data_IF_725344556726
#
_entry.id   IF_725344556726
#
_cell.length_a   1.000
_cell.length_b   1.000
_cell.length_c   1.000
_cell.angle_alpha   90.00
_cell.angle_beta   90.00
_cell.angle_gamma   90.00
#
_symmetry.space_group_name_H-M   'P 1'
#
loop_
_entity.id
_entity.type
_entity.pdbx_description
1 polymer ?
#
# COMPACT_ATOMS: atom_id res chain seq x y z
N UNK A 1 6.71 4.50 -66.45
CA UNK A 1 5.67 3.57 -65.96
C UNK A 1 6.43 2.32 -65.16
N UNK A 2 7.54 1.68 -65.29
CA UNK A 2 7.82 0.20 -64.39
C UNK A 2 8.35 0.71 -62.91
N UNK A 3 8.91 2.47 -62.62
CA UNK A 3 8.86 2.84 -61.88
C UNK A 3 7.95 2.80 -60.46
N UNK A 4 6.32 3.27 -60.88
CA UNK A 4 5.54 3.39 -60.21
C UNK A 4 4.85 1.88 -59.51
N UNK A 5 5.23 1.23 -60.37
CA UNK A 5 4.09 -0.16 -59.77
C UNK A 5 5.31 -0.54 -58.29
N UNK A 6 5.87 -0.87 -58.12
CA UNK A 6 7.25 -0.99 -56.73
C UNK A 6 6.75 0.02 -56.25
N UNK A 7 6.56 0.99 -55.82
CA UNK A 7 6.23 1.81 -54.62
C UNK A 7 4.81 1.55 -53.99
N UNK A 8 3.88 1.21 -54.98
CA UNK A 8 2.37 0.65 -54.43
C UNK A 8 2.70 -0.66 -53.66
N UNK A 9 3.56 -1.70 -54.48
CA UNK A 9 3.50 -2.87 -54.12
C UNK A 9 4.39 -2.95 -52.76
N UNK A 10 5.12 -1.97 -52.17
CA UNK A 10 5.62 -1.79 -51.04
C UNK A 10 4.85 -1.29 -49.81
N UNK A 11 4.19 -0.22 -50.48
CA UNK A 11 3.16 0.49 -49.65
C UNK A 11 2.13 -0.86 -49.21
N UNK A 12 1.57 -1.59 -49.81
CA UNK A 12 0.48 -2.52 -49.88
C UNK A 12 1.12 -3.77 -49.00
N UNK A 13 2.37 -4.19 -49.13
CA UNK A 13 2.64 -4.70 -48.51
C UNK A 13 2.89 -4.36 -47.16
N UNK A 14 3.58 -3.39 -47.08
CA UNK A 14 3.38 -2.84 -45.21
C UNK A 14 2.35 -2.92 -44.85
N UNK A 15 0.96 -1.98 -45.24
CA UNK A 15 -0.13 -1.66 -44.88
C UNK A 15 -0.88 -3.24 -44.47
N UNK A 16 -0.61 -4.32 -45.28
CA UNK A 16 -0.97 -5.77 -45.11
C UNK A 16 -0.35 -6.48 -44.08
N UNK A 17 1.13 -6.43 -43.72
CA UNK A 17 1.71 -7.11 -42.74
C UNK A 17 1.31 -5.84 -41.46
N UNK A 18 1.13 -4.76 -41.75
CA UNK A 18 0.59 -3.82 -40.45
C UNK A 18 -0.75 -4.23 -39.57
N UNK A 19 -1.31 -4.31 -41.07
CA UNK A 19 -3.17 -4.98 -40.42
C UNK A 19 -3.10 -6.10 -40.20
N UNK A 20 -2.28 -7.22 -40.12
CA UNK A 20 -1.91 -8.14 -39.48
C UNK A 20 -1.21 -8.52 -38.41
N UNK A 21 -0.69 -7.67 -38.24
CA UNK A 21 0.20 -7.50 -36.57
C UNK A 21 -1.25 -6.61 -35.35
N UNK A 22 -1.83 -5.91 -36.25
CA UNK A 22 -2.69 -5.14 -35.08
C UNK A 22 -3.69 -6.08 -34.99
N UNK A 23 -3.99 -7.36 -35.57
CA UNK A 23 -5.13 -8.51 -35.50
C UNK A 23 -4.70 -9.77 -34.10
N UNK A 24 -3.81 -10.18 -34.73
CA UNK A 24 -3.29 -11.17 -33.66
C UNK A 24 -2.18 -11.81 -32.85
N UNK A 25 -2.12 -10.65 -32.24
CA UNK A 25 -0.82 -10.94 -30.55
C UNK A 25 -1.39 -11.28 -29.57
N UNK A 26 -2.41 -12.84 -30.01
CA UNK A 26 -3.02 -12.92 -28.80
C UNK A 26 -1.60 -13.56 -27.96
N UNK A 27 -1.08 -13.30 -27.20
CA UNK A 27 -0.39 -13.87 -26.11
C UNK A 27 -0.98 -15.01 -25.81
N UNK A 28 -0.58 -16.17 -25.35
CA UNK A 28 -1.25 -16.70 -24.06
C UNK A 28 -0.44 -16.65 -23.18
N UNK A 29 -1.59 -17.17 -22.54
CA UNK A 29 -1.31 -16.08 -20.70
C UNK A 29 -0.25 -16.99 -20.20
N UNK A 30 0.06 -18.53 -20.70
CA UNK A 30 0.99 -19.50 -19.92
C UNK A 30 2.87 -18.73 -20.40
N UNK A 31 2.70 -18.22 -21.57
CA UNK A 31 4.11 -17.66 -21.70
C UNK A 31 4.92 -16.45 -20.90
N UNK A 32 3.66 -16.19 -20.13
CA UNK A 32 4.40 -14.37 -19.45
C UNK A 32 4.29 -15.18 -17.70
N UNK A 33 4.35 -16.09 -17.27
CA UNK A 33 3.93 -16.62 -16.24
C UNK A 33 4.99 -16.94 -15.21
N UNK A 34 6.38 -16.85 -15.61
CA UNK A 34 7.43 -16.89 -14.70
C UNK A 34 8.55 -16.24 -14.08
N UNK A 35 8.69 -14.88 -15.31
CA UNK A 35 9.55 -14.21 -14.87
C UNK A 35 9.67 -13.09 -15.99
N UNK A 36 9.18 -11.68 -15.46
CA UNK A 36 10.20 -10.52 -16.07
C UNK A 36 11.63 -10.73 -15.99
N UNK A 37 12.15 -11.09 -16.68
CA UNK A 37 13.78 -11.12 -16.66
C UNK A 37 14.23 -9.55 -16.97
N UNK A 38 14.93 -9.56 -16.41
CA UNK A 38 15.72 -8.01 -16.44
C UNK A 38 16.59 -7.95 -17.00
N UNK A 39 17.37 -7.09 -17.64
CA UNK A 39 18.77 -7.37 -18.92
C UNK A 39 20.02 -8.12 -18.59
N UNK A 40 19.76 -7.89 -16.97
CA UNK A 40 21.09 -8.55 -16.12
C UNK A 40 20.47 -9.97 -15.42
N UNK A 41 19.66 -10.39 -16.29
CA UNK A 41 19.24 -11.88 -15.65
C UNK A 41 18.39 -12.08 -14.33
N UNK A 42 18.12 -10.87 -13.82
CA UNK A 42 17.46 -10.58 -12.44
C UNK A 42 16.02 -10.97 -13.11
N UNK A 43 15.55 -11.73 -12.27
CA UNK A 43 13.69 -11.64 -12.47
C UNK A 43 13.35 -10.62 -11.62
N UNK A 44 12.27 -9.79 -11.88
CA UNK A 44 11.70 -8.47 -11.42
C UNK A 44 10.64 -10.15 -10.76
N UNK A 45 10.51 -10.62 -9.57
CA UNK A 45 9.12 -11.40 -9.30
C UNK A 45 8.25 -10.33 -8.78
N UNK A 46 7.25 -11.27 -8.73
CA UNK A 46 5.87 -10.41 -8.39
C UNK A 46 6.39 -9.61 -7.10
N UNK A 47 7.15 -10.63 -5.72
CA UNK A 47 7.80 -10.44 -4.39
C UNK A 47 8.24 -8.75 -4.23
N UNK A 48 9.33 -8.65 -6.02
CA UNK A 48 10.08 -7.73 -6.21
C UNK A 48 9.35 -6.16 -6.46
N UNK A 49 8.15 -6.11 -6.87
CA UNK A 49 6.99 -5.13 -7.37
C UNK A 49 6.64 -4.97 -5.79
N UNK A 50 6.26 -5.88 -5.47
CA UNK A 50 5.52 -5.95 -3.92
C UNK A 50 6.03 -5.19 -3.00
N UNK A 51 7.78 -5.38 -2.84
CA UNK A 51 8.43 -5.07 -1.67
C UNK A 51 9.31 -3.39 -2.20
N UNK A 52 8.78 -3.24 -3.56
CA UNK A 52 9.24 -1.94 -3.45
C UNK A 52 7.71 -0.86 -2.85
N UNK A 53 6.69 -1.52 -2.84
CA UNK A 53 5.67 -0.65 -1.88
C UNK A 53 6.02 -0.68 -0.88
N UNK A 54 6.13 0.84 -0.58
CA UNK A 54 6.20 1.35 1.10
C UNK A 54 4.73 1.06 1.60
N UNK A 55 4.85 -0.28 2.50
CA UNK A 55 3.30 -0.73 3.06
C UNK A 55 4.01 0.10 4.46
N UNK A 56 4.13 1.23 4.63
CA UNK A 56 4.63 2.17 5.42
C UNK A 56 3.65 1.85 6.91
N UNK A 57 4.03 1.22 7.86
CA UNK A 57 3.53 0.19 9.02
C UNK A 57 2.20 0.73 9.82
N UNK A 58 1.08 1.22 9.46
CA UNK A 58 0.44 1.93 9.92
C UNK A 58 0.08 1.58 11.29
N UNK A 59 -0.59 2.31 12.16
CA UNK A 59 -1.45 1.81 13.50
C UNK A 59 -2.32 0.82 14.00
N UNK A 60 -2.47 -0.16 14.64
CA UNK A 60 -3.84 -0.77 14.36
C UNK A 60 -4.96 0.08 14.76
N UNK A 61 -5.77 0.28 13.90
CA UNK A 61 -6.46 1.41 14.71
C UNK A 61 -7.74 1.37 16.00
N UNK A 62 -7.20 -0.20 16.27
CA UNK A 62 -7.79 -0.80 17.73
C UNK A 62 -6.83 0.13 18.53
N UNK A 63 -5.16 0.36 18.65
CA UNK A 63 -4.75 0.65 18.83
C UNK A 63 -5.12 2.36 19.45
N UNK A 64 -5.43 2.93 17.72
CA UNK A 64 -5.87 4.14 18.39
C UNK A 64 -6.96 4.14 19.25
N UNK A 65 -8.12 3.71 18.77
CA UNK A 65 -9.26 3.52 20.16
C UNK A 65 -8.86 3.36 21.11
N UNK A 66 -7.90 2.49 21.74
CA UNK A 66 -7.47 1.99 22.76
C UNK A 66 -6.24 2.71 23.63
N UNK A 67 -6.49 4.24 22.76
CA UNK A 67 -5.32 5.44 23.58
C UNK A 67 -3.58 4.62 23.18
N UNK A 68 -3.45 3.93 22.32
CA UNK A 68 -1.87 3.19 22.86
C UNK A 68 -0.96 3.60 21.41
N UNK A 69 -1.64 4.49 21.01
CA UNK A 69 -0.88 5.28 20.03
C UNK A 69 -1.22 7.14 20.03
N UNK A 70 0.05 7.80 19.42
CA UNK A 70 -0.21 9.11 19.32
C UNK A 70 -1.81 9.82 19.40
N UNK A 71 -1.85 10.87 20.00
CA UNK A 71 -3.09 11.20 20.23
C UNK A 71 -4.24 11.35 19.17
N UNK A 72 -3.58 12.23 18.10
CA UNK A 72 -3.77 13.60 17.32
C UNK A 72 -4.23 12.96 15.83
N UNK A 73 -3.66 12.50 15.33
CA UNK A 73 -3.47 11.62 13.67
C UNK A 73 -3.71 10.08 14.08
N UNK A 74 -4.93 10.17 13.30
CA UNK A 74 -5.34 8.33 12.79
C UNK A 74 -4.44 7.91 11.20
N UNK A 75 -3.33 7.42 11.46
CA UNK A 75 -2.79 6.78 9.65
C UNK A 75 -3.52 5.64 9.26
N UNK A 76 -4.28 6.50 8.01
CA UNK A 76 -5.27 5.04 7.10
C UNK A 76 -3.98 3.30 7.14
N UNK A 77 -4.69 2.37 7.61
CA UNK A 77 -3.93 1.31 7.03
C UNK A 77 -4.06 0.70 5.73
N UNK A 78 -2.86 0.21 5.39
CA UNK A 78 -2.62 -0.50 4.17
C UNK A 78 -2.79 -2.09 4.27
N UNK A 79 -3.67 -2.59 4.33
CA UNK A 79 -3.67 -3.87 4.79
C UNK A 79 -2.74 -4.69 4.34
N UNK A 80 -1.61 -5.80 4.98
CA UNK A 80 -0.82 -6.54 5.05
C UNK A 80 -2.18 -7.87 5.53
N UNK A 81 -1.87 -9.25 5.17
CA UNK A 81 -2.55 -10.36 5.13
C UNK A 81 -3.37 -10.29 6.23
N UNK A 82 -1.71 -10.68 7.31
CA UNK A 82 -1.78 -10.78 8.64
C UNK A 82 -0.77 -9.73 8.81
N UNK A 83 -1.48 -8.52 10.12
CA UNK A 83 0.04 -7.75 10.51
C UNK A 83 -0.44 -8.41 12.12
N UNK A 84 0.78 -8.55 12.82
CA UNK A 84 0.59 -8.77 14.64
C UNK A 84 1.66 -7.40 14.69
N UNK A 85 1.17 -6.58 15.88
CA UNK A 85 1.75 -4.99 16.48
C UNK A 85 2.20 -5.31 17.85
N UNK A 86 3.02 -4.97 18.24
CA UNK A 86 3.21 -4.76 19.47
C UNK A 86 4.08 -3.96 20.04
N UNK A 87 2.97 -3.09 21.01
CA UNK A 87 3.39 -1.73 20.91
C UNK A 87 3.31 -1.82 23.13
N UNK A 88 5.17 -1.93 23.10
CA UNK A 88 5.38 -1.83 24.52
C UNK A 88 4.59 -0.02 24.64
N UNK A 89 3.77 0.34 25.73
CA UNK A 89 3.57 1.42 26.05
C UNK A 89 4.42 2.00 26.58
N UNK A 90 4.70 3.37 25.89
CA UNK A 90 5.95 4.33 26.78
C UNK A 90 5.59 4.12 28.03
N UNK A 91 6.75 3.78 29.02
CA UNK A 91 6.31 3.58 30.34
C UNK A 91 6.41 4.64 31.09
N UNK A 92 6.17 5.73 30.78
CA UNK A 92 6.37 6.92 31.41
C UNK A 92 4.80 7.78 31.50
N UNK A 93 3.56 6.96 30.50
CA UNK A 93 2.38 7.41 30.57
C UNK A 93 1.35 6.66 31.81
N UNK A 94 2.00 5.35 31.80
CA UNK A 94 0.80 4.14 32.67
C UNK A 94 1.02 3.32 32.90
N UNK A 95 2.84 3.10 33.72
CA UNK A 95 2.94 2.55 34.14
C UNK A 95 4.40 1.67 33.84
N UNK A 96 5.76 1.07 34.55
CA UNK A 96 6.92 0.75 34.29
C UNK A 96 6.29 -0.80 33.14
N UNK A 97 5.22 -1.32 32.82
CA UNK A 97 5.01 -2.80 32.74
C UNK A 97 3.59 -2.97 31.89
N UNK A 98 3.26 -1.30 30.98
CA UNK A 98 2.31 -1.27 30.24
C UNK A 98 2.65 -2.40 28.02
N UNK A 99 1.86 -3.44 27.97
CA UNK A 99 2.12 -3.55 26.95
C UNK A 99 0.56 -3.59 26.29
N UNK A 100 0.94 -4.24 24.69
CA UNK A 100 -0.45 -4.76 23.77
C UNK A 100 0.15 -5.49 22.57
N UNK A 101 -0.77 -5.67 22.26
CA UNK A 101 -0.63 -6.94 21.17
C UNK A 101 -2.12 -6.77 20.30
N UNK A 102 -1.19 -6.44 19.36
CA UNK A 102 -2.68 -6.28 18.04
C UNK A 102 -2.39 -7.10 16.92
N UNK A 103 -3.73 -7.96 16.22
CA UNK A 103 -3.72 -9.03 15.28
C UNK A 103 -4.79 -8.14 14.37
N UNK A 104 -4.72 -7.86 13.24
CA UNK A 104 -5.03 -7.33 12.34
C UNK A 104 -5.38 -8.21 11.16
N UNK A 105 -6.21 -8.88 10.07
CA UNK A 105 -6.37 -9.25 9.42
C UNK A 105 -7.20 -8.56 7.99
N UNK A 106 -6.69 -8.74 7.09
CA UNK A 106 -6.94 -8.21 5.76
C UNK A 106 -7.93 -9.22 4.33
N UNK A 107 -9.01 -9.56 4.79
CA UNK A 107 -10.09 -10.93 4.16
C UNK A 107 -9.69 -10.94 2.33
N UNK A 108 -8.89 -9.33 1.88
CA UNK A 108 -9.45 -9.75 0.43
C UNK A 108 -7.64 -10.04 0.13
N UNK A 109 -6.73 -9.79 0.63
CA UNK A 109 -5.56 -10.38 1.00
C UNK A 109 -5.23 -11.69 0.98
N UNK A 110 -6.21 -12.30 1.81
CA UNK A 110 -6.58 -14.05 1.89
C UNK A 110 -6.45 -14.97 0.74
N UNK A 111 -7.73 -13.68 0.27
CA UNK A 111 -8.28 -14.51 -0.77
C UNK A 111 -7.18 -13.95 -2.38
N UNK A 112 -6.16 -13.05 -2.01
CA UNK A 112 -5.55 -12.91 -3.41
C UNK A 112 -4.74 -14.05 -3.40
N UNK A 113 -4.75 -14.42 -5.33
CA UNK A 113 -3.83 -15.42 -5.53
C UNK A 113 -2.02 -14.85 -5.45
N UNK A 114 -1.21 -15.42 -5.00
CA UNK A 114 0.11 -15.25 -4.79
C UNK A 114 0.32 -14.35 -6.10
N UNK A 115 0.34 -14.88 -7.14
CA UNK A 115 0.48 -14.58 -8.88
C UNK A 115 -0.78 -14.44 -9.82
N UNK A 116 -0.54 -13.56 -10.61
CA UNK A 116 -2.00 -13.00 -11.50
C UNK A 116 -1.48 -12.33 -12.62
N UNK A 117 -2.07 -13.32 -13.96
CA UNK A 117 -1.37 -12.67 -15.52
C UNK A 117 -1.60 -11.61 -15.45
N UNK A 118 -0.88 -10.43 -16.34
CA UNK A 118 -1.62 -9.22 -17.24
C UNK A 118 -2.89 -9.62 -17.51
N UNK A 119 -3.11 -10.58 -18.08
CA UNK A 119 -4.75 -11.06 -18.86
C UNK A 119 -5.77 -11.34 -17.66
N UNK A 120 -5.38 -11.52 -16.30
CA UNK A 120 -6.21 -11.72 -15.44
C UNK A 120 -6.60 -10.18 -14.55
N UNK A 121 -5.25 -9.09 -14.99
CA UNK A 121 -6.00 -7.90 -14.45
C UNK A 121 -6.29 -7.24 -15.45
N UNK A 122 -6.27 -7.07 -16.66
CA UNK A 122 -7.15 -6.56 -17.62
C UNK A 122 -8.71 -7.06 -17.53
N UNK A 123 -8.45 -8.78 -17.21
CA UNK A 123 -10.36 -8.93 -16.85
C UNK A 123 -10.81 -8.75 -15.63
N UNK A 124 -10.16 -8.42 -15.00
CA UNK A 124 -10.48 -7.92 -13.44
C UNK A 124 -11.40 -5.96 -13.70
N UNK A 125 -10.71 -5.29 -14.91
CA UNK A 125 -11.05 -3.98 -15.03
C UNK A 125 -11.94 -4.19 -15.85
N UNK A 126 -11.89 -4.86 -17.07
CA UNK A 126 -12.93 -4.34 -18.43
C UNK A 126 -13.99 -4.71 -17.98
N UNK A 127 -14.84 -5.03 -17.04
CA UNK A 127 -16.08 -6.08 -16.86
C UNK A 127 -16.52 -7.07 -17.88
N UNK A 128 -15.56 -7.45 -18.56
CA UNK A 128 -15.72 -8.81 -18.97
C UNK A 128 -16.24 -9.79 -18.42
N UNK A 129 -17.44 -10.22 -19.40
CA UNK A 129 -18.31 -11.23 -18.85
C UNK A 129 -17.77 -13.10 -18.43
N UNK A 130 -16.99 -13.38 -19.94
CA UNK A 130 -15.94 -13.91 -19.66
C UNK A 130 -15.24 -14.94 -18.71
N UNK A 131 -15.54 -14.16 -17.01
CA UNK A 131 -14.65 -14.73 -15.84
C UNK A 131 -14.09 -16.08 -16.30
N UNK A 132 -13.22 -16.23 -16.00
CA UNK A 132 -12.66 -17.40 -15.02
C UNK A 132 -13.25 -17.62 -13.53
N UNK A 133 -12.65 -18.10 -13.15
CA UNK A 133 -13.39 -18.58 -11.50
C UNK A 133 -12.05 -17.68 -10.71
N UNK A 134 -11.12 -17.29 -11.08
CA UNK A 134 -9.94 -16.78 -11.23
C UNK A 134 -9.84 -15.34 -11.03
N UNK A 135 -10.76 -15.00 -12.14
CA UNK A 135 -11.03 -13.50 -12.47
C UNK A 135 -12.39 -13.03 -10.89
N UNK A 136 -13.28 -13.77 -10.92
CA UNK A 136 -14.26 -13.62 -10.14
C UNK A 136 -13.60 -13.40 -8.71
N UNK A 137 -12.67 -14.54 -8.11
CA UNK A 137 -12.12 -14.37 -6.92
C UNK A 137 -11.38 -13.15 -6.98
N UNK A 138 -10.43 -12.68 -7.58
CA UNK A 138 -9.84 -11.83 -8.01
C UNK A 138 -10.19 -10.25 -7.86
N UNK A 139 -11.69 -10.14 -8.49
CA UNK A 139 -12.67 -9.05 -7.99
C UNK A 139 -13.16 -9.28 -6.93
N UNK A 140 -13.59 -10.45 -5.75
CA UNK A 140 -13.84 -10.58 -4.54
C UNK A 140 -12.76 -10.28 -3.75
N UNK A 141 -11.42 -10.32 -3.96
CA UNK A 141 -10.30 -9.79 -3.25
C UNK A 141 -10.03 -8.58 -2.87
N UNK A 142 -10.35 -7.82 -4.61
CA UNK A 142 -10.26 -6.31 -4.52
C UNK A 142 -11.46 -5.76 -3.22
N UNK A 143 -12.39 -6.19 -3.44
CA UNK A 143 -13.37 -5.54 -2.98
C UNK A 143 -12.87 -5.95 -1.30
N UNK A 144 -12.93 -6.98 -0.61
CA UNK A 144 -12.54 -7.35 0.52
C UNK A 144 -11.37 -6.62 1.19
N UNK A 145 -10.21 -6.60 0.15
CA UNK A 145 -9.39 -6.05 0.39
C UNK A 145 -8.95 -4.57 1.29
N UNK A 146 -10.71 -3.57 0.93
CA UNK A 146 -10.83 -2.44 1.67
C UNK A 146 -10.95 -2.79 3.22
N UNK A 147 -11.57 -4.26 3.46
CA UNK A 147 -11.87 -4.12 4.88
C UNK A 147 -10.96 -4.63 5.68
N UNK A 148 -10.90 -4.21 6.81
CA UNK A 148 -9.99 -4.88 7.78
C UNK A 148 -10.85 -5.13 8.90
N UNK A 149 -10.09 -6.12 9.56
CA UNK A 149 -10.82 -6.67 11.13
C UNK A 149 -9.71 -7.09 12.02
N UNK A 150 -9.49 -6.20 13.16
CA UNK A 150 -8.74 -5.86 14.05
C UNK A 150 -9.15 -6.62 15.27
N UNK A 151 -8.61 -6.95 16.07
CA UNK A 151 -8.75 -7.82 17.67
C UNK A 151 -6.82 -7.25 17.93
N UNK A 152 -7.45 -6.21 19.40
CA UNK A 152 -6.27 -5.89 20.14
C UNK A 152 -6.17 -6.69 21.49
N UNK A 153 -5.43 -6.60 22.82
CA UNK A 153 -5.89 -6.62 24.13
C UNK A 153 -4.16 -5.84 24.56
N UNK A 154 -4.65 -5.16 25.83
CA UNK A 154 -4.07 -4.20 26.28
C UNK A 154 -3.61 -4.66 27.84
N UNK A 155 -2.33 -5.02 28.38
CA UNK A 155 -2.30 -5.23 30.17
C UNK A 155 -1.32 -3.61 30.67
N UNK A 156 -1.61 -3.24 31.30
CA UNK A 156 -1.21 -1.83 32.34
C UNK A 156 -0.71 -2.89 33.62
N UNK A 157 0.05 -3.38 34.10
CA UNK A 157 0.38 -3.05 35.43
C UNK A 157 1.10 -1.87 35.77
N UNK A 158 0.11 -1.29 36.64
CA UNK A 158 0.82 -0.49 37.77
C UNK A 158 0.62 -1.06 39.11
N UNK A 159 1.60 -0.43 40.17
CA UNK A 159 1.95 -0.70 41.54
C UNK A 159 0.78 -1.12 42.36
N UNK A 160 -0.58 -0.46 41.70
CA UNK A 160 -1.47 -0.48 42.42
C UNK A 160 -3.02 -0.67 41.74
N UNK A 161 -2.98 -0.63 39.95
CA UNK A 161 -4.20 -1.21 39.76
C UNK A 161 -3.62 -1.39 38.29
N UNK A 162 -3.79 -3.05 37.92
CA UNK A 162 -3.91 -3.52 36.57
C UNK A 162 -5.54 -3.40 36.06
N UNK A 163 -4.96 -2.70 34.60
CA UNK A 163 -5.89 -3.01 33.85
C UNK A 163 -5.64 -3.39 32.68
N UNK A 164 -6.88 -4.42 32.16
CA UNK A 164 -6.85 -5.27 31.64
C UNK A 164 -7.76 -4.82 30.26
N UNK A 165 -7.82 -4.79 28.86
CA UNK A 165 -8.42 -4.43 27.86
C UNK A 165 -8.46 -5.47 26.93
N UNK A 166 -9.76 -6.04 26.19
CA UNK A 166 -9.98 -6.54 24.44
C UNK A 166 -10.80 -5.56 23.70
N UNK A 167 -10.61 -5.75 22.86
CA UNK A 167 -11.10 -4.60 21.90
C UNK A 167 -11.42 -5.73 20.42
N UNK A 168 -12.32 -5.25 19.53
CA UNK A 168 -12.84 -5.87 18.12
C UNK A 168 -12.96 -4.69 17.15
N UNK A 169 -12.35 -4.32 16.26
CA UNK A 169 -12.57 -3.88 15.14
C UNK A 169 -13.04 -3.70 14.11
N UNK A 170 -13.83 -3.49 13.28
CA UNK A 170 -13.77 -3.32 11.93
C UNK A 170 -13.73 -2.00 10.91
N UNK A 171 -12.81 -1.53 9.89
CA UNK A 171 -12.16 -0.73 9.28
C UNK A 171 -12.60 -0.85 8.20
N UNK A 172 -13.07 -0.06 7.32
CA UNK A 172 -13.39 -0.02 5.57
C UNK A 172 -12.04 1.30 5.01
N UNK A 173 -11.38 0.85 4.24
CA UNK A 173 -10.18 2.19 3.74
C UNK A 173 -10.69 1.42 1.93
N UNK A 174 -10.55 3.11 1.93
CA UNK A 174 -10.61 3.49 -0.05
C UNK A 174 -9.18 3.80 -0.26
N UNK A 175 -8.02 3.01 -0.56
CA UNK A 175 -6.93 3.60 -0.96
C UNK A 175 -6.70 3.69 -2.38
N UNK A 176 -6.49 4.63 -3.53
CA UNK A 176 -5.61 4.82 -4.10
C UNK A 176 -4.30 4.44 -4.43
N UNK A 177 -3.41 4.39 -3.24
CA UNK A 177 -2.42 3.54 -3.98
C UNK A 177 -2.40 2.61 -3.06
N UNK A 178 -3.00 1.43 -2.88
CA UNK A 178 -3.42 0.04 -2.52
C UNK A 178 -2.66 -0.79 -3.36
N UNK A 179 -2.21 -2.10 -3.15
CA UNK A 179 -1.96 -3.25 -3.85
C UNK A 179 -2.54 -3.48 -5.02
N UNK A 180 -3.66 -3.06 -4.87
CA UNK A 180 -4.75 -3.30 -6.10
C UNK A 180 -4.75 -2.10 -6.93
N UNK A 181 -5.19 -1.46 -6.56
CA UNK A 181 -4.82 0.55 -7.14
C UNK A 181 -3.91 0.14 -8.39
N UNK A 182 -2.91 0.25 -7.44
CA UNK A 182 -1.20 0.46 -7.90
C UNK A 182 -1.21 -1.20 -9.03
N UNK A 183 -1.75 -2.10 -9.20
CA UNK A 183 -1.78 -3.03 -10.09
C UNK A 183 -2.79 -2.48 -11.39
N UNK A 184 -3.68 -1.85 -11.00
CA UNK A 184 -4.26 -1.58 -11.82
C UNK A 184 -3.38 -0.10 -12.89
N UNK A 185 -3.05 0.85 -12.10
CA UNK A 185 -2.59 1.95 -12.53
C UNK A 185 -1.46 1.30 -13.78
N UNK A 186 -0.43 0.51 -12.32
CA UNK A 186 0.31 -0.15 -13.38
C UNK A 186 -0.33 -0.87 -14.91
N UNK A 187 -1.08 -1.78 -14.78
CA UNK A 187 -1.63 -2.62 -15.88
C UNK A 187 -1.86 -1.82 -17.05
N UNK A 188 -2.30 -0.36 -16.44
CA UNK A 188 -2.97 0.43 -17.34
C UNK A 188 -1.94 1.21 -18.24
N UNK A 189 -0.72 1.97 -17.52
CA UNK A 189 0.19 2.13 -17.69
C UNK A 189 1.20 0.95 -18.70
N UNK A 190 1.33 -0.40 -18.50
CA UNK A 190 1.55 -1.52 -19.15
C UNK A 190 0.66 -1.35 -20.47
N UNK A 191 -0.44 -1.02 -20.40
CA UNK A 191 -1.76 -0.89 -21.72
C UNK A 191 -1.06 -0.09 -22.72
N UNK A 192 -1.07 0.94 -22.20
CA UNK A 192 -0.62 1.99 -22.91
C UNK A 192 0.42 2.55 -23.45
N UNK A 193 1.71 1.66 -22.95
CA UNK A 193 3.24 2.11 -23.24
C UNK A 193 3.96 1.03 -23.57
N UNK A 194 2.98 -0.50 -23.05
CA UNK A 194 3.69 -1.52 -23.80
C UNK A 194 3.00 -2.19 -25.20
N UNK A 195 1.58 -2.01 -25.12
CA UNK A 195 1.46 -1.93 -26.61
C UNK A 195 1.76 -1.69 -27.54
N UNK A 196 2.75 -0.12 -27.41
CA UNK A 196 2.94 1.22 -28.34
C UNK A 196 4.39 0.74 -28.58
N UNK A 197 5.23 0.48 -27.60
CA UNK A 197 7.14 0.84 -27.23
C UNK A 197 6.96 -0.96 -28.05
N UNK A 198 6.60 -1.72 -27.53
CA UNK A 198 6.71 -3.46 -27.70
C UNK A 198 6.49 -3.22 -29.48
N UNK A 199 5.71 -2.80 -29.71
CA UNK A 199 5.02 -3.01 -31.25
C UNK A 199 5.84 -2.08 -31.76
N UNK A 200 6.68 -1.01 -31.89
CA UNK A 200 7.49 -0.56 -32.64
C UNK A 200 9.28 -0.82 -32.47
N UNK A 201 9.12 -1.97 -31.41
CA UNK A 201 10.57 -2.52 -31.13
C UNK A 201 10.16 -4.11 -32.48
N UNK A 202 9.56 -4.34 -32.04
CA UNK A 202 9.23 -5.50 -33.07
C UNK A 202 9.14 -5.47 -34.83
N UNK A 203 8.63 -4.18 -34.64
CA UNK A 203 8.39 -3.92 -36.40
C UNK A 203 9.44 -2.97 -36.39
N UNK A 204 10.95 -2.35 -35.87
CA UNK A 204 11.80 -2.06 -36.41
C UNK A 204 12.67 -3.48 -36.59
N UNK A 205 12.82 -4.62 -35.48
CA UNK A 205 12.99 -5.78 -35.79
C UNK A 205 13.21 -6.36 -37.01
N UNK A 206 11.58 -6.63 -37.10
CA UNK A 206 11.51 -7.32 -38.36
C UNK A 206 11.69 -6.46 -39.77
N UNK A 207 11.86 -4.92 -39.75
CA UNK A 207 12.03 -3.95 -40.49
C UNK A 207 13.79 -4.64 -40.92
N UNK A 208 14.53 -4.60 -39.84
CA UNK A 208 15.80 -4.86 -39.86
C UNK A 208 16.36 -6.53 -40.30
N UNK A 209 16.05 -7.04 -39.84
CA UNK A 209 16.08 -8.79 -40.33
C UNK A 209 15.60 -8.76 -41.75
N UNK A 210 14.09 -8.14 -42.29
CA UNK A 210 13.71 -8.56 -43.32
C UNK A 210 14.96 -7.65 -44.43
N UNK A 211 15.65 -6.11 -43.99
CA UNK A 211 16.49 -5.78 -44.79
C UNK A 211 17.76 -6.58 -45.04
N UNK A 212 17.83 -7.11 -44.04
CA UNK A 212 19.44 -7.97 -44.02
C UNK A 212 18.88 -9.18 -45.05
N UNK A 213 18.16 -9.69 -44.74
CA UNK A 213 18.14 -10.84 -45.38
C UNK A 213 16.77 -10.66 -46.83
N UNK A 214 16.51 -9.15 -47.35
CA UNK A 214 15.89 -9.41 -48.42
C UNK A 214 16.67 -10.13 -49.87
N UNK A 215 17.69 -10.25 -49.47
CA UNK A 215 18.42 -10.77 -51.05
C UNK A 215 17.95 -12.32 -51.17
N UNK A 216 18.07 -13.39 -49.36
CA UNK A 216 17.53 -14.72 -49.42
C UNK A 216 15.94 -14.82 -49.74
N UNK A 217 15.18 -13.92 -49.60
CA UNK A 217 13.83 -14.13 -49.80
C UNK A 217 13.15 -13.31 -51.11
N UNK A 218 13.66 -12.74 -51.35
CA UNK A 218 13.63 -11.75 -52.68
C UNK A 218 12.57 -12.65 -54.06
N UNK A 219 12.48 -13.92 -53.82
CA UNK A 219 12.07 -14.92 -54.59
C UNK A 219 10.73 -15.68 -54.28
N UNK A 220 10.26 -15.47 -53.66
CA UNK A 220 8.68 -16.32 -52.78
C UNK A 220 8.52 -15.91 -51.76
N UNK A 221 6.89 -15.24 -52.04
CA UNK A 221 5.78 -14.96 -50.65
C UNK A 221 5.85 -16.25 -49.52
N UNK A 222 5.74 -16.92 -50.23
CA UNK A 222 5.49 -18.69 -49.10
C UNK A 222 6.51 -18.53 -48.15
N UNK A 223 7.79 -18.11 -48.51
CA UNK A 223 9.13 -17.85 -47.77
C UNK A 223 9.03 -17.08 -46.31
N UNK A 224 8.17 -15.67 -47.13
CA UNK A 224 7.89 -14.58 -45.98
C UNK A 224 7.67 -15.22 -44.64
N UNK A 225 6.73 -15.97 -44.97
CA UNK A 225 5.58 -16.57 -43.51
C UNK A 225 6.44 -17.27 -42.96
N UNK A 226 7.46 -17.94 -43.37
CA UNK A 226 8.58 -19.02 -42.46
C UNK A 226 9.54 -18.03 -42.03
N UNK A 227 10.05 -17.08 -42.39
CA UNK A 227 11.00 -16.78 -42.45
C UNK A 227 10.00 -15.47 -41.00
N UNK A 228 8.61 -15.21 -41.04
CA UNK A 228 8.33 -14.44 -39.59
C UNK A 228 8.23 -15.10 -38.56
N UNK A 229 8.25 -16.65 -39.03
CA UNK A 229 8.05 -17.49 -37.78
C UNK A 229 8.87 -17.90 -36.81
N UNK A 230 10.25 -18.34 -37.87
CA UNK A 230 11.77 -17.61 -37.22
C UNK A 230 12.48 -16.98 -36.98
N UNK A 231 12.23 -15.47 -37.39
CA UNK A 231 11.92 -14.59 -35.89
C UNK A 231 11.41 -14.20 -35.18
N UNK A 232 10.31 -14.52 -34.80
CA UNK A 232 9.49 -14.96 -33.44
C UNK A 232 10.13 -16.04 -32.40
N UNK A 233 10.89 -17.04 -32.99
CA UNK A 233 11.65 -17.95 -32.12
C UNK A 233 12.63 -18.06 -32.41
N UNK A 234 13.30 -16.60 -32.80
CA UNK A 234 14.75 -16.17 -32.16
C UNK A 234 15.17 -15.66 -31.12
N UNK A 235 16.23 -16.13 -30.29
CA UNK A 235 16.48 -15.71 -28.95
C UNK A 235 16.85 -14.19 -28.96
N UNK A 236 17.15 -14.19 -29.96
CA UNK A 236 17.48 -12.31 -30.07
C UNK A 236 16.20 -11.25 -29.83
N UNK A 237 15.11 -12.28 -30.85
CA UNK A 237 13.90 -11.63 -30.56
C UNK A 237 13.24 -11.70 -29.21
N UNK A 238 13.48 -12.91 -28.78
CA UNK A 238 12.86 -12.89 -27.26
C UNK A 238 13.83 -12.24 -25.91
N UNK A 239 14.82 -12.30 -26.25
CA UNK A 239 16.03 -11.10 -25.33
C UNK A 239 15.32 -9.58 -25.40
N UNK A 240 15.11 -9.08 -26.84
CA UNK A 240 14.74 -7.48 -26.83
C UNK A 240 13.34 -7.22 -26.46
N UNK A 241 12.56 -8.20 -26.67
CA UNK A 241 11.05 -8.30 -26.08
C UNK A 241 11.17 -8.31 -24.96
N UNK A 242 11.82 -9.17 -24.27
CA UNK A 242 11.86 -9.21 -22.59
C UNK A 242 12.68 -7.85 -22.13
N UNK A 243 13.48 -7.18 -22.99
CA UNK A 243 13.89 -6.28 -22.15
C UNK A 243 13.24 -5.18 -22.13
N UNK A 244 12.73 -4.94 -23.30
CA UNK A 244 11.67 -3.78 -23.78
C UNK A 244 10.69 -3.73 -22.91
N UNK A 245 10.49 -5.31 -22.22
CA UNK A 245 8.93 -5.20 -21.04
C UNK A 245 9.88 -4.82 -20.29
N UNK A 246 10.79 -5.45 -19.64
CA UNK A 246 11.18 -4.75 -18.61
C UNK A 246 11.58 -3.06 -18.03
N UNK A 247 12.19 -2.97 -19.43
CA UNK A 247 12.06 -1.35 -18.86
C UNK A 247 10.77 -0.59 -18.61
N UNK A 248 9.72 -1.01 -19.66
CA UNK A 248 8.45 -0.32 -19.52
C UNK A 248 7.81 -0.42 -18.23
N UNK A 249 7.85 -2.24 -17.68
CA UNK A 249 7.60 -2.48 -15.87
C UNK A 249 8.41 -1.52 -14.87
N UNK A 250 9.66 -1.46 -15.40
CA UNK A 250 10.62 -0.24 -14.34
C UNK A 250 10.10 1.41 -14.26
N UNK A 251 9.90 1.45 -15.67
CA UNK A 251 9.34 2.59 -15.80
C UNK A 251 7.53 3.09 -15.12
N UNK A 252 6.92 2.10 -15.27
CA UNK A 252 5.53 1.73 -14.57
C UNK A 252 5.51 1.95 -12.98
N UNK A 253 6.90 1.31 -12.79
CA UNK A 253 6.42 0.90 -11.02
C UNK A 253 7.30 2.26 -10.80
N UNK A 254 7.87 2.83 -11.23
CA UNK A 254 8.57 4.14 -10.66
C UNK A 254 7.73 5.53 -10.36
N UNK A 255 6.67 5.41 -11.65
CA UNK A 255 5.46 6.07 -11.74
C UNK A 255 4.67 6.06 -10.25
N UNK A 256 4.65 4.95 -9.64
CA UNK A 256 3.63 5.01 -8.22
C UNK A 256 4.65 5.08 -7.19
N UNK A 257 4.64 6.09 -6.79
CA UNK A 257 5.25 6.56 -5.04
C UNK A 257 4.48 5.95 -3.95
N UNK A 258 4.85 4.92 -3.37
CA UNK A 258 3.50 4.00 -2.34
C UNK A 258 3.37 4.55 -1.36
N UNK A 259 4.06 5.94 -0.98
CA UNK A 259 3.80 6.44 0.56
C UNK A 259 2.79 8.00 -0.06
N UNK A 260 3.06 8.18 -0.82
CA UNK A 260 2.22 9.59 -1.36
C UNK A 260 1.20 9.74 -2.20
N UNK A 261 -0.15 8.89 -1.17
CA UNK A 261 -1.20 8.52 -1.89
C UNK A 261 -3.20 9.19 -1.48
N UNK A 262 -3.62 9.32 -2.12
CA UNK A 262 -5.12 9.46 -1.33
C UNK A 262 -5.67 8.22 -0.85
N UNK A 263 -6.35 8.41 0.38
CA UNK A 263 -6.75 7.34 0.76
C UNK A 263 -7.96 7.78 1.75
N UNK A 264 -9.40 7.17 1.72
CA UNK A 264 -10.63 7.46 3.11
C UNK A 264 -10.50 6.12 3.48
N UNK A 265 -10.54 6.19 5.13
CA UNK A 265 -10.67 5.31 5.92
C UNK A 265 -11.82 5.23 6.68
N UNK A 266 -12.85 4.55 7.46
CA UNK A 266 -13.98 4.82 8.47
C UNK A 266 -13.24 3.62 9.08
N UNK A 267 -13.69 3.29 10.62
CA UNK A 267 -14.12 2.23 11.59
C UNK A 267 -14.50 2.60 12.44
N UNK A 268 -14.84 1.25 12.94
CA UNK A 268 -15.57 1.17 14.76
C UNK A 268 -14.94 0.31 14.98
N UNK A 269 -14.53 0.61 16.41
CA UNK A 269 -14.27 -0.85 17.42
C UNK A 269 -15.30 -0.62 18.64
N UNK A 270 -15.21 -1.68 19.25
CA UNK A 270 -16.31 -1.95 20.60
C UNK A 270 -14.59 -2.77 21.35
N UNK A 271 -14.86 -2.44 22.21
CA UNK A 271 -13.93 -3.31 23.25
C UNK A 271 -14.52 -2.94 25.02
N UNK A 272 -14.25 -3.79 25.99
CA UNK A 272 -14.40 -4.23 27.37
C UNK A 272 -13.22 -4.52 27.99
N UNK A 273 -12.91 -3.32 28.96
CA UNK A 273 -11.85 -3.01 30.15
C UNK A 273 -11.86 -3.60 31.47
N UNK A 274 -11.58 -4.10 32.08
CA UNK A 274 -11.67 -4.46 33.97
C UNK A 274 -9.90 -3.80 34.35
N UNK A 275 -10.35 -3.27 35.10
CA UNK A 275 -9.54 -2.69 36.47
C UNK A 275 -9.68 -3.64 37.61
N UNK A 276 -8.23 -3.59 38.33
CA UNK A 276 -8.62 -4.33 39.61
C UNK A 276 -7.43 -3.15 40.48
N UNK A 277 -7.96 -3.02 41.28
CA UNK A 277 -7.54 -1.92 42.17
C UNK A 277 -6.42 -3.21 43.11
N UNK A 278 -5.75 -2.63 44.42
CA UNK A 278 -5.43 -2.88 44.90
C UNK A 278 -6.07 -3.88 46.68
N UNK A 279 -7.07 -3.25 46.50
CA UNK A 279 -7.99 -3.95 47.17
C UNK A 279 -9.19 -5.31 46.70
N UNK A 280 -8.54 -5.44 45.53
CA UNK A 280 -9.28 -6.47 45.15
C UNK A 280 -10.53 -6.18 44.05
N UNK A 281 -10.77 -4.52 44.49
CA UNK A 281 -12.03 -4.48 44.39
C UNK A 281 -11.87 -4.16 41.76
N UNK A 282 -13.17 -4.39 41.54
CA UNK A 282 -13.15 -4.94 40.16
C UNK A 282 -14.00 -4.11 39.43
N UNK A 283 -13.55 -3.31 38.45
CA UNK A 283 -14.77 -2.22 37.85
C UNK A 283 -14.57 -2.74 36.25
N UNK A 284 -15.91 -2.93 35.49
CA UNK A 284 -15.91 -3.82 33.96
C UNK A 284 -16.28 -2.23 33.40
N UNK A 285 -15.56 -1.93 32.42
CA UNK A 285 -16.24 -0.82 31.17
C UNK A 285 -16.58 -1.78 29.93
N UNK A 286 -17.56 -1.12 29.60
CA UNK A 286 -17.44 -1.83 27.82
C UNK A 286 -17.77 0.11 27.27
N UNK A 287 -16.78 -0.06 25.96
CA UNK A 287 -16.60 1.26 25.26
C UNK A 287 -16.41 0.78 23.64
N UNK A 288 -16.89 2.17 23.04
CA UNK A 288 -16.60 2.01 21.28
C UNK A 288 -16.10 2.97 21.04
N UNK A 289 -15.83 3.33 19.64
CA UNK A 289 -14.77 4.22 19.28
C UNK A 289 -15.46 4.10 17.55
N UNK A 290 -15.78 5.24 16.92
CA UNK A 290 -15.82 5.59 15.83
C UNK A 290 -14.53 6.39 15.30
N UNK A 291 -14.20 6.19 13.93
CA UNK A 291 -13.32 7.21 13.18
C UNK A 291 -13.22 7.69 12.30
N UNK A 292 -12.91 8.62 11.34
CA UNK A 292 -12.66 8.64 9.88
C UNK A 292 -11.76 9.14 9.68
N UNK A 293 -10.64 9.20 8.07
CA UNK A 293 -9.53 9.35 7.99
C UNK A 293 -9.56 9.48 6.77
N UNK A 294 -8.83 10.55 6.06
CA UNK A 294 -8.94 11.36 4.84
C UNK A 294 -7.27 11.75 4.93
N UNK A 295 -6.68 11.35 3.53
CA UNK A 295 -5.70 11.40 3.24
C UNK A 295 -5.44 12.05 1.96
N UNK A 296 -4.80 12.69 1.27
CA UNK A 296 -4.43 13.81 -0.06
C UNK A 296 -3.06 13.80 -0.47
N UNK A 297 -3.10 13.45 -1.55
CA UNK A 297 -1.71 13.99 -2.41
C UNK A 297 -1.56 15.37 -2.28
N UNK A 298 -0.44 15.92 -2.29
CA UNK A 298 -0.04 17.23 -2.32
C UNK A 298 1.53 17.25 -3.06
N UNK A 299 1.19 17.29 -4.31
CA UNK A 299 2.50 17.19 -4.89
C UNK A 299 3.01 16.03 -4.88
N UNK A 300 4.27 15.95 -5.38
CA UNK A 300 4.97 14.59 -5.89
C UNK A 300 5.76 14.27 -4.58
N UNK A 301 5.83 14.84 -3.08
CA UNK A 301 6.33 14.52 -2.36
C UNK A 301 5.64 15.09 -1.10
N UNK A 302 4.47 15.27 -1.32
CA UNK A 302 4.02 15.97 0.11
C UNK A 302 2.37 15.60 0.18
N UNK A 303 1.88 14.95 1.96
CA UNK A 303 0.90 14.42 2.29
C UNK A 303 -0.05 15.38 3.15
N UNK A 304 -1.13 15.27 3.17
CA UNK A 304 -1.89 15.95 3.87
C UNK A 304 -2.81 14.90 4.50
N UNK A 305 -3.08 14.75 5.65
CA UNK A 305 -4.02 13.99 6.45
C UNK A 305 -4.80 14.70 7.67
N UNK A 306 -5.85 14.67 7.73
CA UNK A 306 -7.26 14.81 8.34
C UNK A 306 -7.64 13.63 9.01
N UNK A 307 -7.84 13.58 9.97
CA UNK A 307 -8.52 12.97 11.02
C UNK A 307 -9.36 13.09 12.08
N UNK A 308 -10.71 12.29 11.97
CA UNK A 308 -11.86 12.20 13.50
C UNK A 308 -12.01 11.08 13.84
N UNK A 309 -12.22 11.24 15.33
CA UNK A 309 -12.31 10.60 16.21
C UNK A 309 -13.55 10.42 17.32
N UNK A 310 -14.01 9.65 17.61
CA UNK A 310 -15.10 9.93 18.94
C UNK A 310 -14.68 8.40 19.49
N UNK A 311 -14.77 8.73 20.85
CA UNK A 311 -14.88 7.52 22.04
C UNK A 311 -15.78 7.33 23.16
N UNK A 312 -16.10 6.70 23.30
CA UNK A 312 -17.29 6.54 24.64
C UNK A 312 -16.71 5.53 25.54
N UNK A 313 -16.76 5.50 26.68
CA UNK A 313 -16.76 4.49 27.54
C UNK A 313 -15.56 3.93 27.62
N UNK A 314 -14.16 4.85 26.89
CA UNK A 314 -12.89 4.48 27.40
C UNK A 314 -12.08 3.85 28.91
N UNK A 315 -11.91 3.38 29.45
CA UNK A 315 -11.13 3.49 30.25
C UNK A 315 -9.57 3.74 30.23
N UNK A 316 -9.27 4.81 31.07
CA UNK A 316 -7.84 5.67 31.22
C UNK A 316 -7.43 5.40 32.46
N UNK A 317 -6.06 4.77 32.99
CA UNK A 317 -5.55 5.15 34.07
C UNK A 317 -5.07 6.71 34.51
N UNK A 318 -5.73 7.05 35.50
CA UNK A 318 -5.31 8.32 35.84
C UNK A 318 -4.27 8.22 37.32
N UNK A 319 -2.56 8.45 36.98
CA UNK A 319 -1.96 8.29 38.45
C UNK A 319 -2.53 6.60 38.87
N UNK A 320 -1.25 6.89 40.07
CA UNK A 320 -1.23 5.73 40.69
C UNK A 320 -2.19 5.15 41.55
N UNK A 321 -3.11 4.91 41.02
CA UNK A 321 -4.70 4.77 41.94
C UNK A 321 -5.99 5.07 41.30
N UNK A 322 -6.16 6.02 40.35
CA UNK A 322 -7.44 5.83 39.38
C UNK A 322 -7.80 5.15 37.87
N UNK A 323 -9.17 4.37 37.67
CA UNK A 323 -9.48 4.32 36.52
C UNK A 323 -10.25 4.91 35.84
N UNK A 324 -10.38 6.42 34.93
CA UNK A 324 -11.63 6.86 34.39
C UNK A 324 -11.70 6.74 33.53
N UNK A 325 -12.79 6.90 33.28
CA UNK A 325 -13.77 6.54 32.04
C UNK A 325 -13.66 8.13 31.29
N UNK A 326 -13.01 7.81 30.07
CA UNK A 326 -12.29 9.03 28.57
C UNK A 326 -13.63 9.15 27.78
N UNK A 327 -14.50 9.67 27.66
CA UNK A 327 -15.52 10.30 26.40
C UNK A 327 -14.74 11.21 25.81
N UNK A 328 -14.34 11.13 24.54
CA UNK A 328 -14.05 12.13 23.62
C UNK A 328 -14.09 12.60 22.46
N UNK A 329 -13.79 13.55 21.36
CA UNK A 329 -13.75 14.08 20.52
C UNK A 329 -12.52 14.44 19.90
N UNK A 330 -11.69 13.29 18.91
CA UNK A 330 -10.88 14.26 18.51
C UNK A 330 -10.31 14.80 16.84
N UNK A 331 -9.97 15.82 16.41
CA UNK A 331 -9.38 16.27 15.34
C UNK A 331 -8.34 16.41 14.93
N UNK A 332 -7.77 16.09 13.77
CA UNK A 332 -6.14 15.97 13.64
C UNK A 332 -5.93 16.48 12.48
N UNK A 333 -4.82 16.87 12.09
CA UNK A 333 -4.47 17.76 10.70
C UNK A 333 -2.82 17.48 10.74
N UNK A 334 -2.44 16.55 9.74
CA UNK A 334 -1.22 16.45 9.29
C UNK A 334 -0.61 16.97 8.19
N UNK A 335 0.70 17.26 8.10
CA UNK A 335 1.32 17.59 6.71
C UNK A 335 2.61 16.50 6.67
N UNK A 336 3.02 15.89 5.95
CA UNK A 336 4.18 15.11 5.73
C UNK A 336 4.70 15.48 4.80
N UNK A 337 6.33 15.64 4.60
CA UNK A 337 6.83 16.33 3.05
C UNK A 337 8.44 15.25 3.14
N UNK A 338 8.43 14.13 2.30
CA UNK A 338 9.57 13.41 1.86
C UNK A 338 10.65 14.50 1.53
N UNK A 339 11.47 14.68 2.40
CA UNK A 339 12.83 15.70 1.93
C UNK A 339 13.68 15.02 1.42
N UNK A 340 14.42 13.85 1.22
CA UNK A 340 14.94 13.19 0.88
C UNK A 340 14.44 11.39 0.24
N UNK A 341 15.28 10.83 -0.70
CA UNK A 341 15.16 9.29 -0.60
C UNK A 341 13.63 9.47 -2.15
N UNK A 342 13.87 10.30 -3.22
CA UNK A 342 12.98 10.54 -4.41
C UNK A 342 13.24 8.99 -5.64
N UNK A 343 14.06 8.42 -5.11
CA UNK A 343 14.67 6.86 -5.97
C UNK A 343 14.52 6.15 -5.21
N UNK A 344 14.31 4.94 -5.47
CA UNK A 344 13.81 3.76 -4.83
C UNK A 344 15.13 3.03 -4.50
N UNK A 345 16.03 3.35 -3.97
CA UNK A 345 17.38 2.97 -3.82
C UNK A 345 17.75 3.33 -2.00
N UNK A 346 17.22 4.52 -2.10
CA UNK A 346 17.80 5.66 -0.74
C UNK A 346 16.57 5.85 0.01
N UNK A 347 17.26 5.82 1.40
CA UNK A 347 16.41 5.50 2.49
C UNK A 347 15.34 6.71 2.74
N UNK A 348 13.84 6.94 2.64
CA UNK A 348 13.05 8.06 2.63
C UNK A 348 13.51 8.33 3.88
N UNK A 349 13.56 9.99 3.79
CA UNK A 349 13.38 10.71 4.87
C UNK A 349 12.26 12.00 4.83
N UNK A 350 11.46 12.03 6.04
CA UNK A 350 10.24 12.43 5.69
C UNK A 350 10.51 13.81 6.92
N UNK A 351 9.60 14.82 6.73
CA UNK A 351 9.80 16.15 8.03
C UNK A 351 8.06 15.93 7.77
N UNK A 352 7.20 16.06 9.12
CA UNK A 352 6.01 16.17 8.94
C UNK A 352 5.46 17.58 10.38
N UNK A 353 4.86 17.92 10.32
CA UNK A 353 3.60 18.88 11.46
C UNK A 353 2.53 18.21 11.00
N UNK A 354 2.12 18.21 12.76
CA UNK A 354 0.77 17.58 13.29
C UNK A 354 0.34 18.59 14.50
N UNK A 355 -1.05 19.04 14.07
CA UNK A 355 -1.79 20.13 14.99
C UNK A 355 -3.02 19.26 15.40
N UNK A 356 -3.57 18.95 16.01
CA UNK A 356 -5.31 17.86 16.51
C UNK A 356 -5.50 19.14 17.53
N UNK A 357 -6.84 19.08 17.56
CA UNK A 357 -7.93 19.35 19.07
C UNK A 357 -8.61 18.54 19.97
N UNK A 358 -8.31 18.64 20.73
CA UNK A 358 -9.51 17.43 21.66
C UNK A 358 -10.52 17.74 22.85
N UNK A 359 -11.37 17.13 23.02
CA UNK A 359 -12.30 17.59 23.79
C UNK A 359 -12.55 16.09 24.66
N UNK A 360 -12.44 16.23 25.34
CA UNK A 360 -12.68 15.23 26.69
C UNK A 360 -13.11 15.29 27.81
N UNK A 361 -13.79 14.12 28.32
CA UNK A 361 -14.18 14.11 29.43
C UNK A 361 -13.57 13.28 30.35
N UNK A 362 -13.15 13.47 31.52
CA UNK A 362 -12.43 12.63 32.25
C UNK A 362 -12.99 12.77 33.61
N UNK A 363 -14.00 11.71 33.78
CA UNK A 363 -14.97 11.20 35.49
C UNK A 363 -15.50 12.79 35.43
N UNK A 364 -14.90 14.06 36.00
CA UNK A 364 -15.98 15.48 36.43
C UNK A 364 -15.18 16.48 35.29
N UNK A 365 -14.38 16.29 35.21
CA UNK A 365 -13.60 16.56 34.45
C UNK A 365 -13.82 17.51 32.90
N UNK A 366 -14.14 18.58 32.46
CA UNK A 366 -14.13 18.86 30.99
C UNK A 366 -12.93 19.21 30.36
N UNK A 367 -12.24 18.52 29.87
CA UNK A 367 -10.88 19.26 29.16
C UNK A 367 -10.80 19.62 27.63
N UNK A 368 -10.68 20.91 27.21
CA UNK A 368 -10.45 21.30 25.79
C UNK A 368 -9.12 21.92 25.39
N UNK A 369 -8.17 20.85 24.78
CA UNK A 369 -7.13 21.07 24.36
C UNK A 369 -6.55 21.13 23.01
N UNK A 370 -5.46 21.64 22.76
CA UNK A 370 -4.86 21.30 21.19
C UNK A 370 -3.41 21.04 21.30
N UNK A 371 -3.32 20.15 20.71
CA UNK A 371 -1.81 19.45 20.15
C UNK A 371 -0.98 20.26 18.95
N UNK A 372 0.02 20.47 19.04
CA UNK A 372 1.32 20.63 18.43
C UNK A 372 2.47 19.72 18.12
N UNK A 373 2.64 19.12 16.93
CA UNK A 373 3.92 18.56 17.00
C UNK A 373 4.81 18.86 15.38
N UNK A 374 6.12 18.86 16.02
CA UNK A 374 6.89 18.81 14.55
C UNK A 374 7.59 17.25 14.86
N UNK A 375 7.84 16.72 13.39
CA UNK A 375 9.02 15.43 14.00
C UNK A 375 9.71 15.22 12.92
N UNK A 376 9.75 13.63 12.70
CA UNK A 376 11.20 13.56 11.27
C UNK A 376 10.28 12.31 11.24
N UNK A 377 10.31 11.62 9.79
CA UNK A 377 10.37 10.13 10.12
C UNK A 377 11.81 9.37 9.18
N UNK A 378 12.61 8.32 9.09
CA UNK A 378 13.55 7.96 7.96
C UNK A 378 13.14 6.81 8.51
N UNK A 379 13.82 6.22 7.42
CA UNK A 379 13.54 4.57 7.05
C UNK A 379 15.00 4.11 7.61
N UNK A 380 15.31 3.61 8.22
CA UNK A 380 16.40 2.42 8.85
C UNK A 380 16.45 1.68 8.00
N UNK A 381 15.94 0.78 7.68
CA UNK A 381 16.07 -0.58 6.69
C UNK A 381 14.64 -0.79 5.66
N UNK A 382 14.66 -1.82 4.61
CA UNK A 382 13.10 -1.82 3.52
C UNK A 382 12.12 -1.64 4.27
N UNK A 383 12.49 -2.40 5.75
CA UNK A 383 10.97 -2.65 6.67
C UNK A 383 10.61 -2.27 7.92
N UNK A 384 11.73 -1.33 7.95
CA UNK A 384 12.10 -0.92 9.68
C UNK A 384 12.20 0.77 9.15
N UNK A 385 10.95 1.47 9.81
CA UNK A 385 11.23 2.75 9.84
C UNK A 385 11.44 3.35 11.45
N UNK A 386 12.01 4.93 11.57
CA UNK A 386 12.40 5.50 13.07
C UNK A 386 11.54 6.46 13.12
N UNK A 387 10.60 6.95 13.60
CA UNK A 387 10.11 8.17 13.85
C UNK A 387 10.28 8.70 14.89
N UNK A 388 10.34 10.44 15.20
CA UNK A 388 10.37 11.34 16.03
C UNK A 388 9.57 12.48 16.12
N UNK A 389 9.12 12.62 16.95
CA UNK A 389 8.77 13.98 17.56
C UNK A 389 8.47 15.05 18.78
N UNK A 390 8.76 16.11 18.35
CA UNK A 390 8.31 16.63 19.69
C UNK A 390 7.15 17.85 19.33
N UNK A 391 6.19 18.27 20.76
CA UNK A 391 5.09 18.56 20.50
C UNK A 391 4.82 19.54 21.89
N UNK A 392 4.10 20.21 22.13
CA UNK A 392 3.54 21.06 23.18
C UNK A 392 2.29 21.26 22.98
N UNK A 393 1.71 20.90 24.38
CA UNK A 393 -0.27 20.64 24.32
C UNK A 393 -0.32 22.53 25.04
N UNK A 394 -1.22 23.02 24.76
CA UNK A 394 -2.11 24.57 24.47
C UNK A 394 -3.30 24.09 25.27
N UNK A 395 -3.80 25.47 25.98
CA UNK A 395 -4.93 25.35 26.28
C UNK A 395 -6.19 24.17 27.51
N UNK A 396 -5.04 23.20 27.41
CA UNK A 396 -5.71 22.05 28.59
C UNK A 396 -5.48 22.37 30.25
N UNK A 397 -6.66 22.07 30.48
CA UNK A 397 -6.92 22.63 32.18
C UNK A 397 -6.05 21.12 32.87
N UNK A 398 -5.86 20.00 32.35
CA UNK A 398 -4.60 19.60 32.88
C UNK A 398 -3.38 19.92 32.63
N UNK A 399 -2.51 19.69 33.36
CA UNK A 399 -0.37 19.91 33.33
C UNK A 399 -0.33 19.21 32.13
N UNK A 400 -0.41 19.28 31.03
CA UNK A 400 -0.02 18.41 30.04
C UNK A 400 1.29 19.17 29.76
N UNK A 401 2.38 18.69 30.16
CA UNK A 401 3.88 19.57 29.55
C UNK A 401 3.99 19.07 28.24
N UNK A 402 5.32 19.46 27.60
CA UNK A 402 5.70 19.46 26.17
C UNK A 402 6.21 18.07 26.41
N UNK A 403 5.87 17.06 25.08
CA UNK A 403 6.13 15.80 24.86
C UNK A 403 6.94 15.35 23.69
N UNK A 404 8.01 14.75 24.31
CA UNK A 404 8.96 13.90 23.04
C UNK A 404 8.29 12.10 22.59
N UNK A 405 8.01 12.40 21.50
CA UNK A 405 7.85 10.74 21.29
C UNK A 405 8.93 10.26 20.32
N UNK A 406 9.44 8.79 20.59
CA UNK A 406 10.17 8.03 19.39
C UNK A 406 9.41 6.69 19.14
N UNK A 407 8.97 6.17 18.07
CA UNK A 407 8.73 4.99 17.73
C UNK A 407 9.42 4.10 16.38
N UNK A 408 9.82 3.25 16.84
CA UNK A 408 10.11 2.03 15.80
C UNK A 408 8.82 1.25 14.51
N UNK A 409 8.96 1.39 13.89
CA UNK A 409 7.74 0.66 13.16
C UNK A 409 8.39 -0.41 12.18
N UNK A 410 7.72 -1.53 11.78
CA UNK A 410 8.40 -2.95 11.29
C UNK A 410 7.47 -3.72 10.70
N UNK A 411 7.16 -3.86 9.51
CA UNK A 411 6.21 -4.25 8.75
C UNK A 411 7.18 -5.91 8.55
N UNK A 412 6.22 -6.77 8.46
CA UNK A 412 6.65 -8.04 7.73
C UNK A 412 5.82 -7.91 6.48
N UNK A 413 7.08 -8.04 5.43
CA UNK A 413 6.60 -8.56 4.04
C UNK A 413 7.46 -10.21 4.23
N UNK A 414 6.64 -10.80 4.43
CA UNK A 414 6.72 -12.21 4.03
C UNK A 414 7.13 -12.41 2.56
N UNK A 415 8.76 -13.07 2.68
CA UNK A 415 9.55 -13.07 1.79
C UNK A 415 9.04 -14.73 1.78
N UNK A 416 8.27 -15.27 0.68
CA UNK A 416 8.36 -16.89 0.50
C UNK A 416 9.74 -17.61 0.15
N UNK A 417 10.61 -18.53 1.08
CA UNK A 417 11.41 -19.03 0.95
C UNK A 417 10.48 -20.06 0.00
N UNK A 418 11.43 -19.85 -1.26
CA UNK A 418 11.14 -20.93 -2.65
C UNK A 418 11.91 -22.70 -2.24
#
# INVERSE_FOLDING_TARGET
MRFFVWSKMKAVIFLAVWMSVTSSVSFSAEELDECIAMSDGNCLSSSDIQSNFDLATPENPLFALMNASPETVIRPKVGDKLMVSYLPLVADTFGKDSYSIGLELNPGQLYQPQIFTAGELMGVESGWDGTTERIKRLRRSKTLSRFLISAAASESLADTISLNRFGFGLAYTLDTGSNWETTEEYGSCIREKGALDVGRAIAKLQKDELQNNANKYANSADKAGDALKEIKNSDIYKETVSKQIASITHMCAKGVSPWNRNVFGIGLAAYHGQSTDAEDNKESESGYGLWITLVKKVGRNGQLSLGARINDGYLQPLDDAVVEVDDGVRFGVRYAHQMLGISDADRAFRGFIEIGSVSEKIDNMDDEYTQASLGFEVQVSRDLYFQAAIGDTFESEADRERHLSGKFKWSFTSKTVK
#
